data_IF_563795584930
#
_entry.id   IF_563795584930
#
_cell.length_a   1.000
_cell.length_b   1.000
_cell.length_c   1.000
_cell.angle_alpha   90.00
_cell.angle_beta   90.00
_cell.angle_gamma   90.00
#
_symmetry.space_group_name_H-M   'P 1'
#
loop_
_entity.id
_entity.type
_entity.pdbx_description
1 polymer ?
#
# COMPACT_ATOMS: atom_id res chain seq x y z
N UNK A 1 16.64 13.90 -19.93
CA UNK A 1 15.90 14.26 -18.21
C UNK A 1 14.29 13.95 -18.79
N UNK A 2 13.60 12.71 -17.60
CA UNK A 2 12.28 12.35 -17.95
C UNK A 2 11.35 13.23 -17.77
N UNK A 3 11.52 15.08 -16.72
CA UNK A 3 10.95 15.71 -16.35
C UNK A 3 11.54 17.13 -16.73
N UNK A 4 10.91 17.87 -17.15
CA UNK A 4 11.26 19.72 -17.49
C UNK A 4 11.09 20.23 -15.75
N UNK A 5 11.60 21.68 -16.25
CA UNK A 5 11.73 22.47 -15.22
C UNK A 5 9.99 22.65 -15.52
N UNK A 6 9.20 22.66 -14.13
CA UNK A 6 7.99 23.15 -14.03
C UNK A 6 6.69 21.98 -14.39
N UNK A 7 7.19 20.89 -14.45
CA UNK A 7 6.30 19.55 -14.47
C UNK A 7 5.66 19.41 -12.92
N UNK A 8 6.43 19.39 -12.23
CA UNK A 8 6.03 19.07 -10.71
C UNK A 8 5.27 19.88 -10.06
N UNK A 9 5.20 21.46 -10.49
CA UNK A 9 4.40 22.73 -10.02
C UNK A 9 3.47 22.15 -11.20
N UNK A 10 3.28 22.22 -12.39
CA UNK A 10 2.12 21.99 -12.98
C UNK A 10 0.92 21.16 -12.25
N UNK A 11 1.79 19.72 -12.49
CA UNK A 11 0.89 18.76 -11.66
C UNK A 11 0.24 18.90 -10.46
N UNK A 12 1.11 19.54 -9.45
CA UNK A 12 0.61 20.07 -8.08
C UNK A 12 -0.57 21.44 -8.59
N UNK A 13 -0.46 22.04 -9.15
CA UNK A 13 -1.32 22.97 -9.18
C UNK A 13 -2.97 22.71 -9.76
N UNK A 14 -2.17 21.75 -10.85
CA UNK A 14 -3.69 21.05 -11.35
C UNK A 14 -4.62 20.10 -10.51
N UNK A 15 -4.14 19.80 -9.27
CA UNK A 15 -4.82 18.52 -8.29
C UNK A 15 -5.75 19.44 -7.19
N UNK A 16 -6.81 18.90 -7.47
CA UNK A 16 -7.82 18.97 -5.94
C UNK A 16 -7.10 17.92 -4.72
N UNK A 17 -6.63 17.93 -3.77
CA UNK A 17 -6.49 17.47 -3.00
C UNK A 17 -7.76 16.23 -2.33
N UNK A 18 -7.29 15.03 -2.54
CA UNK A 18 -8.71 13.82 -1.91
C UNK A 18 -8.93 14.42 -0.57
N UNK A 19 -10.51 14.18 -0.49
CA UNK A 19 -10.80 14.27 1.10
C UNK A 19 -11.48 12.64 1.32
N UNK A 20 -10.42 11.98 1.22
CA UNK A 20 -11.06 10.07 1.53
C UNK A 20 -9.74 9.76 0.23
N UNK A 21 -9.61 9.03 1.65
CA UNK A 21 -8.99 7.27 0.98
C UNK A 21 -9.21 6.31 1.36
N UNK A 22 -10.04 5.05 0.10
CA UNK A 22 -10.00 3.91 0.50
C UNK A 22 -9.09 3.05 1.24
N UNK A 23 -9.29 2.09 2.14
CA UNK A 23 -8.75 1.48 2.67
C UNK A 23 -8.59 -0.09 1.39
N UNK A 24 -7.56 -0.20 1.28
CA UNK A 24 -6.97 -1.83 0.79
C UNK A 24 -6.36 -2.66 2.24
N UNK A 25 -7.83 -4.02 2.16
CA UNK A 25 -7.51 -4.70 3.49
C UNK A 25 -6.46 -5.73 2.76
N UNK A 26 -4.85 -5.86 3.35
CA UNK A 26 -4.26 -7.14 3.13
C UNK A 26 -4.50 -8.80 3.95
N UNK A 27 -4.75 -9.48 3.10
CA UNK A 27 -4.77 -10.85 3.58
C UNK A 27 -3.48 -11.44 3.58
N UNK A 28 -2.89 -11.91 4.36
CA UNK A 28 -1.75 -12.09 4.72
C UNK A 28 -2.16 -14.06 4.36
N UNK A 29 -0.62 -14.70 4.07
CA UNK A 29 -0.39 -15.61 3.72
C UNK A 29 -1.11 -16.97 4.91
N UNK A 30 -1.04 -16.32 6.50
CA UNK A 30 -1.38 -17.35 7.58
C UNK A 30 -3.10 -16.77 7.84
N UNK A 31 -3.89 -15.78 7.13
CA UNK A 31 -4.90 -15.16 7.28
C UNK A 31 -5.97 -16.29 7.00
N UNK A 32 -7.13 -16.63 8.15
CA UNK A 32 -8.66 -16.90 7.65
C UNK A 32 -8.87 -16.64 6.38
N UNK A 33 -8.95 -17.73 5.11
CA UNK A 33 -9.70 -17.31 3.94
C UNK A 33 -11.74 -17.31 4.39
N UNK A 34 -12.04 -18.01 4.92
CA UNK A 34 -13.05 -18.57 5.15
C UNK A 34 -13.96 -18.31 6.59
N UNK A 35 -15.46 -18.21 6.83
CA UNK A 35 -15.68 -18.11 7.89
C UNK A 35 -15.18 -16.91 8.49
N UNK A 36 -15.56 -17.32 10.52
CA UNK A 36 -15.27 -15.80 11.33
C UNK A 36 -13.80 -15.51 11.03
N UNK A 37 -13.90 -14.27 11.07
CA UNK A 37 -12.29 -14.10 10.75
C UNK A 37 -11.83 -13.72 9.24
N UNK A 38 -12.58 -14.70 8.61
CA UNK A 38 -12.09 -14.46 6.97
C UNK A 38 -12.64 -13.14 6.12
N UNK A 39 -12.10 -13.44 5.02
CA UNK A 39 -11.91 -12.09 4.05
C UNK A 39 -13.08 -11.49 3.81
N UNK A 40 -14.01 -12.17 3.86
CA UNK A 40 -15.25 -11.65 3.41
C UNK A 40 -15.94 -11.49 4.52
N UNK A 41 -15.64 -11.17 6.47
CA UNK A 41 -15.89 -10.87 7.17
C UNK A 41 -16.05 -9.41 7.46
N UNK A 42 -17.45 -8.88 8.09
CA UNK A 42 -17.22 -7.25 7.56
C UNK A 42 -16.32 -6.50 9.06
N UNK A 43 -16.15 -7.49 10.02
CA UNK A 43 -15.50 -7.41 11.51
C UNK A 43 -14.17 -6.73 10.98
N UNK A 44 -13.28 -7.92 9.82
CA UNK A 44 -12.10 -8.03 9.64
C UNK A 44 -11.88 -6.71 8.26
N UNK A 45 -12.72 -6.82 7.59
CA UNK A 45 -12.67 -5.97 6.09
C UNK A 45 -13.12 -4.67 6.30
N UNK A 46 -13.28 -4.13 7.46
CA UNK A 46 -14.25 -2.84 7.64
C UNK A 46 -15.11 -2.14 6.51
N UNK A 47 -15.54 -2.84 6.18
CA UNK A 47 -16.32 -2.66 4.69
C UNK A 47 -15.45 -2.38 3.00
N UNK A 48 -14.25 -3.03 3.29
CA UNK A 48 -13.21 -3.00 2.04
C UNK A 48 -13.55 -2.88 0.61
N UNK A 49 -13.00 -1.99 -0.20
CA UNK A 49 -13.80 -2.83 -1.65
C UNK A 49 -12.58 -3.14 -2.34
N UNK A 50 -11.36 -2.92 -1.48
CA UNK A 50 -9.95 -2.97 -2.26
C UNK A 50 -9.42 -4.21 -1.69
N UNK A 51 -8.37 -4.97 -1.94
CA UNK A 51 -8.13 -6.11 -1.17
C UNK A 51 -7.11 -6.58 -2.18
N UNK A 52 -5.84 -6.68 -0.80
CA UNK A 52 -4.11 -6.67 -1.17
C UNK A 52 -4.05 -8.08 -0.94
N UNK A 53 -3.81 -9.12 -1.59
CA UNK A 53 -3.69 -10.51 -1.68
C UNK A 53 -2.33 -11.09 -1.60
N UNK A 54 -1.52 -11.69 -0.68
CA UNK A 54 -0.23 -11.96 -0.59
C UNK A 54 0.33 -13.26 -1.41
N UNK A 55 1.30 -13.50 -1.69
CA UNK A 55 1.44 -14.52 -2.79
C UNK A 55 3.03 -15.13 -1.94
N UNK A 56 2.93 -16.64 -2.08
CA UNK A 56 3.80 -16.66 -1.49
C UNK A 56 5.17 -17.67 -2.74
N UNK A 57 4.68 -17.79 -3.89
CA UNK A 57 5.86 -17.39 -5.14
C UNK A 57 5.68 -18.89 -5.36
N UNK A 58 5.38 -20.03 -5.25
CA UNK A 58 4.13 -21.19 -5.67
C UNK A 58 3.23 -21.00 -6.75
N UNK A 59 3.64 -21.29 -8.29
CA UNK A 59 2.38 -20.66 -8.46
C UNK A 59 0.85 -21.60 -8.36
N UNK A 60 1.10 -23.09 -8.08
CA UNK A 60 -0.13 -23.94 -7.85
C UNK A 60 -0.87 -23.70 -6.47
N UNK A 61 -0.13 -23.16 -5.63
CA UNK A 61 -0.43 -22.90 -4.08
C UNK A 61 -1.11 -21.62 -4.47
N UNK A 62 -0.53 -20.87 -5.04
CA UNK A 62 -0.73 -19.42 -4.76
C UNK A 62 -2.64 -19.38 -5.49
N UNK A 63 -2.76 -19.98 -6.84
CA UNK A 63 -3.76 -19.97 -7.68
C UNK A 63 -4.59 -20.90 -6.89
N UNK A 64 -4.47 -22.05 -6.00
CA UNK A 64 -5.20 -22.56 -4.97
C UNK A 64 -6.12 -21.61 -4.33
N UNK A 65 -5.28 -21.09 -3.47
CA UNK A 65 -5.31 -19.76 -2.46
C UNK A 65 -6.11 -18.96 -3.00
N UNK A 66 -6.07 -18.18 -4.24
CA UNK A 66 -6.78 -17.20 -4.85
C UNK A 66 -8.00 -17.74 -5.38
N UNK A 67 -8.71 -19.27 -5.78
CA UNK A 67 -9.79 -19.58 -6.06
C UNK A 67 -10.45 -19.43 -4.95
N UNK A 68 -9.90 -20.02 -3.41
CA UNK A 68 -10.99 -19.63 -2.62
C UNK A 68 -11.44 -18.26 -1.96
N UNK A 69 -10.31 -17.83 -1.75
CA UNK A 69 -10.33 -16.13 -1.90
C UNK A 69 -11.37 -15.74 -2.60
N UNK A 70 -11.30 -16.13 -3.86
CA UNK A 70 -12.14 -15.40 -5.08
C UNK A 70 -13.67 -15.87 -4.85
N UNK A 71 -14.25 -17.03 -3.99
CA UNK A 71 -15.28 -17.79 -4.04
C UNK A 71 -15.97 -16.55 -2.75
N UNK A 72 -14.70 -16.79 -1.85
CA UNK A 72 -15.77 -15.69 -0.38
C UNK A 72 -15.56 -14.76 -0.81
N UNK A 73 -14.86 -13.81 -1.50
CA UNK A 73 -15.19 -12.34 -2.04
C UNK A 73 -16.54 -12.37 -2.53
N UNK A 74 -16.57 -13.20 -4.00
CA UNK A 74 -17.79 -13.32 -4.55
C UNK A 74 -18.97 -13.13 -3.81
N UNK A 75 -19.23 -13.51 -2.50
CA UNK A 75 -20.19 -13.24 -1.53
C UNK A 75 -20.67 -11.95 -1.19
N UNK A 76 -19.51 -10.92 -1.47
CA UNK A 76 -19.85 -9.56 -1.30
C UNK A 76 -20.31 -8.98 -1.79
N UNK A 77 -21.52 -8.19 -1.07
CA UNK A 77 -23.21 -7.67 -1.13
C UNK A 77 -23.01 -6.37 -2.41
N UNK A 78 -20.79 -5.99 -2.06
CA UNK A 78 -21.09 -4.83 -3.04
C UNK A 78 -19.34 -5.02 -4.31
N UNK A 79 -19.22 -4.70 -5.30
CA UNK A 79 -17.90 -4.29 -6.30
C UNK A 79 -16.78 -4.30 -5.35
N UNK A 80 -15.73 -5.14 -5.68
CA UNK A 80 -14.27 -5.11 -5.15
C UNK A 80 -13.52 -5.25 -6.13
N UNK A 81 -12.28 -5.07 -6.17
CA UNK A 81 -11.14 -4.72 -6.70
C UNK A 81 -9.81 -5.78 -5.74
N UNK A 82 -8.99 -6.57 -5.99
CA UNK A 82 -7.86 -7.09 -5.96
C UNK A 82 -6.79 -6.74 -6.82
N UNK A 83 -4.98 -6.91 -5.38
CA UNK A 83 -3.94 -6.24 -5.75
C UNK A 83 -3.24 -7.56 -5.34
N UNK A 84 -2.33 -8.16 -6.12
CA UNK A 84 -1.47 -9.43 -5.66
C UNK A 84 -0.09 -9.12 -5.27
N UNK A 85 0.17 -8.89 -4.17
CA UNK A 85 1.70 -9.15 -3.35
C UNK A 85 2.49 -10.29 -3.77
N UNK A 86 3.61 -10.34 -3.66
CA UNK A 86 4.55 -11.30 -3.74
C UNK A 86 5.46 -11.07 -2.76
N UNK A 87 5.87 -9.84 -2.54
CA UNK A 87 7.19 -9.51 -1.91
C UNK A 87 8.71 -10.59 -2.02
N UNK A 88 8.87 -10.33 -3.27
CA UNK A 88 9.98 -10.99 -3.80
C UNK A 88 10.12 -12.25 -4.02
N UNK A 89 8.82 -13.22 -3.70
CA UNK A 89 8.77 -14.39 -3.06
C UNK A 89 8.77 -15.11 -5.16
N UNK A 90 8.67 -14.76 -5.89
CA UNK A 90 8.68 -15.61 -7.50
C UNK A 90 10.17 -15.73 -7.31
N UNK A 91 10.95 -16.80 -7.76
CA UNK A 91 12.15 -17.14 -7.97
C UNK A 91 12.50 -16.31 -9.53
N UNK A 92 11.78 -16.79 -10.61
CA UNK A 92 12.51 -16.28 -11.62
C UNK A 92 10.91 -15.59 -12.52
N UNK A 93 10.81 -15.24 -14.18
CA UNK A 93 9.78 -14.94 -14.74
C UNK A 93 9.47 -16.13 -15.20
N UNK A 94 9.61 -17.40 -15.17
CA UNK A 94 8.92 -18.43 -15.50
C UNK A 94 8.25 -19.41 -14.61
N UNK A 95 8.25 -19.47 -13.61
CA UNK A 95 7.08 -19.34 -11.91
C UNK A 95 6.24 -18.37 -12.10
N UNK A 96 6.50 -17.13 -12.34
CA UNK A 96 5.56 -15.90 -12.69
C UNK A 96 4.80 -15.61 -13.97
N UNK A 97 5.28 -16.40 -14.85
CA UNK A 97 4.27 -16.65 -15.77
C UNK A 97 2.89 -18.33 -16.07
N UNK A 98 4.03 -18.59 -14.83
CA UNK A 98 2.75 -19.88 -14.78
C UNK A 98 1.80 -19.11 -14.19
N UNK A 99 2.06 -18.54 -13.26
CA UNK A 99 0.71 -17.73 -12.08
C UNK A 99 -0.18 -17.22 -13.10
N UNK A 100 0.90 -16.15 -13.93
CA UNK A 100 -0.28 -15.27 -14.69
C UNK A 100 -1.06 -16.20 -15.89
N UNK A 101 -0.18 -17.34 -16.90
CA UNK A 101 -1.01 -18.15 -17.51
C UNK A 101 -2.63 -18.86 -16.71
N UNK A 102 -2.26 -19.19 -15.56
CA UNK A 102 -3.30 -19.26 -14.64
C UNK A 102 -4.04 -19.02 -14.37
N UNK A 103 -4.28 -17.00 -14.50
CA UNK A 103 -5.62 -15.99 -14.01
C UNK A 103 -5.88 -15.76 -15.18
N UNK A 104 -4.82 -16.22 -16.77
CA UNK A 104 -5.68 -16.02 -17.99
C UNK A 104 -6.63 -17.53 -17.94
N UNK A 105 -6.35 -18.34 -18.09
CA UNK A 105 -6.40 -19.66 -18.91
C UNK A 105 -7.95 -20.46 -17.50
N UNK A 106 -7.90 -20.20 -16.41
CA UNK A 106 -8.60 -21.28 -15.13
C UNK A 106 -9.54 -20.62 -14.94
N UNK A 107 -10.96 -20.86 -15.44
CA UNK A 107 -12.14 -20.21 -14.89
C UNK A 107 -12.05 -20.08 -13.30
N UNK A 108 -11.85 -20.67 -12.41
CA UNK A 108 -11.93 -20.85 -11.25
C UNK A 108 -11.62 -19.63 -10.80
N UNK A 109 -10.52 -19.08 -11.07
CA UNK A 109 -9.72 -17.63 -10.79
C UNK A 109 -10.46 -16.58 -11.27
N UNK A 110 -11.43 -16.67 -12.26
CA UNK A 110 -12.10 -15.50 -12.95
C UNK A 110 -12.89 -14.36 -12.03
N UNK A 111 -12.38 -14.85 -10.76
CA UNK A 111 -13.79 -13.70 -9.93
C UNK A 111 -12.29 -12.77 -9.21
N UNK A 112 -11.19 -13.19 -8.98
CA UNK A 112 -9.78 -12.90 -9.35
C UNK A 112 -9.38 -12.00 -10.39
N UNK A 113 -8.97 -12.41 -11.35
CA UNK A 113 -8.56 -12.30 -13.12
C UNK A 113 -9.44 -10.79 -13.10
N UNK A 114 -11.01 -11.14 -13.29
CA UNK A 114 -11.44 -9.84 -13.53
C UNK A 114 -11.21 -8.90 -12.87
N UNK A 115 -11.09 -8.80 -11.45
CA UNK A 115 -11.01 -7.76 -10.67
C UNK A 115 -9.62 -7.49 -10.40
N UNK A 116 -8.57 -7.60 -10.93
CA UNK A 116 -7.24 -7.73 -10.72
C UNK A 116 -6.71 -5.87 -11.21
N UNK A 117 -5.68 -5.53 -10.25
CA UNK A 117 -5.60 -4.24 -10.74
C UNK A 117 -4.06 -4.40 -10.94
N UNK A 118 -3.25 -4.90 -10.38
CA UNK A 118 -1.73 -5.08 -10.63
C UNK A 118 -1.44 -6.15 -9.91
N UNK A 119 -0.18 -6.49 -10.23
CA UNK A 119 0.83 -7.52 -9.40
C UNK A 119 2.04 -6.70 -9.14
N UNK A 120 2.32 -6.83 -7.68
CA UNK A 120 3.19 -5.67 -6.94
C UNK A 120 4.65 -6.81 -6.61
N UNK A 121 5.93 -6.08 -6.84
CA UNK A 121 6.72 -6.85 -6.59
C UNK A 121 7.01 -8.29 -6.91
N UNK A 122 6.73 -9.12 -7.88
CA UNK A 122 6.72 -10.21 -7.76
C UNK A 122 8.19 -10.94 -7.59
N UNK A 123 8.93 -10.71 -8.01
CA UNK A 123 10.79 -11.36 -8.43
C UNK A 123 11.23 -10.43 -6.97
N UNK A 124 12.24 -11.42 -6.95
CA UNK A 124 13.57 -10.55 -5.96
C UNK A 124 14.48 -9.17 -6.68
N UNK A 125 14.54 -8.01 -6.08
CA UNK A 125 14.97 -6.83 -6.70
C UNK A 125 15.97 -7.07 -8.05
N UNK A 126 16.58 -7.70 -7.37
CA UNK A 126 17.90 -7.79 -8.37
C UNK A 126 17.87 -8.46 -9.39
N UNK A 127 16.70 -9.48 -9.54
CA UNK A 127 16.06 -10.13 -10.59
C UNK A 127 14.79 -8.75 -11.71
N UNK A 128 13.91 -7.83 -10.62
CA UNK A 128 13.34 -6.87 -11.36
C UNK A 128 13.67 -5.99 -11.79
N UNK A 129 15.07 -5.81 -11.63
CA UNK A 129 16.07 -4.67 -12.00
C UNK A 129 16.61 -4.98 -13.14
N UNK A 130 16.20 -6.02 -13.80
CA UNK A 130 17.39 -6.82 -15.15
C UNK A 130 16.26 -7.16 -15.83
N UNK A 131 15.77 -7.81 -15.46
CA UNK A 131 14.56 -8.96 -16.74
C UNK A 131 13.70 -7.88 -16.98
N UNK A 132 13.40 -7.87 -18.54
CA UNK A 132 12.27 -7.13 -18.81
C UNK A 132 10.85 -8.49 -18.74
N UNK A 133 9.42 -7.73 -18.53
CA UNK A 133 8.69 -8.93 -18.26
C UNK A 133 7.64 -9.25 -19.61
N UNK A 134 8.53 -8.84 -20.44
CA UNK A 134 7.92 -9.24 -21.98
C UNK A 134 6.70 -9.66 -22.00
N UNK A 135 5.98 -10.85 -22.59
CA UNK A 135 4.72 -11.09 -22.59
C UNK A 135 4.21 -10.72 -21.24
N UNK A 136 4.31 -10.76 -20.68
CA UNK A 136 3.92 -10.04 -18.87
C UNK A 136 3.13 -9.53 -18.97
N UNK A 137 4.08 -8.16 -19.61
CA UNK A 137 3.57 -6.46 -19.42
C UNK A 137 1.94 -6.35 -20.07
N UNK A 138 1.45 -7.66 -20.42
CA UNK A 138 -0.19 -7.46 -20.54
C UNK A 138 -1.04 -7.35 -19.45
N UNK A 139 -0.46 -7.36 -18.50
CA UNK A 139 -0.80 -7.07 -17.25
C UNK A 139 -0.31 -5.92 -16.68
N UNK A 140 -0.88 -5.09 -15.63
CA UNK A 140 -0.11 -3.97 -14.59
C UNK A 140 0.98 -4.98 -13.68
N UNK A 141 1.81 -4.54 -13.67
CA UNK A 141 3.33 -4.66 -12.49
C UNK A 141 3.51 -3.21 -12.16
N UNK A 142 3.99 -3.38 -10.84
CA UNK A 142 4.44 -2.41 -9.83
C UNK A 142 5.96 -3.39 -9.10
N UNK A 143 6.60 -1.74 -8.97
CA UNK A 143 7.53 -2.32 -8.22
C UNK A 143 7.27 -1.80 -6.65
N UNK A 144 8.08 -2.48 -5.81
CA UNK A 144 7.99 -1.82 -4.14
C UNK A 144 9.11 -2.18 -3.76
N UNK A 145 10.07 -3.19 -3.22
CA UNK A 145 11.04 -2.82 -2.74
C UNK A 145 11.94 -2.64 -3.81
N UNK A 146 12.28 -3.28 -4.90
CA UNK A 146 13.28 -2.58 -5.82
C UNK A 146 13.09 -0.93 -6.57
N UNK A 147 12.14 -0.46 -5.25
CA UNK A 147 12.01 1.67 -5.42
C UNK A 147 13.20 2.12 -4.26
N UNK A 148 14.76 1.89 -4.96
CA UNK A 148 15.46 2.09 -3.53
C UNK A 148 15.98 3.91 -4.47
N UNK A 149 15.79 4.06 -5.58
CA UNK A 149 16.31 5.18 -5.98
C UNK A 149 15.15 6.40 -6.55
N UNK A 150 15.95 7.38 -6.89
CA UNK A 150 15.32 8.29 -7.92
C UNK A 150 14.78 7.82 -9.42
N UNK A 151 15.92 6.84 -9.63
CA UNK A 151 15.58 6.10 -11.15
C UNK A 151 15.56 5.04 -11.48
N UNK A 152 14.62 4.00 -9.92
CA UNK A 152 14.17 2.73 -10.50
C UNK A 152 12.96 2.89 -11.42
N UNK A 153 11.99 4.47 -11.07
CA UNK A 153 10.71 4.46 -12.17
C UNK A 153 11.16 4.03 -13.21
N UNK A 154 11.75 5.03 -13.89
CA UNK A 154 12.25 5.36 -14.96
C UNK A 154 12.76 3.35 -15.65
N UNK A 155 13.74 3.19 -14.70
CA UNK A 155 14.19 1.99 -15.00
C UNK A 155 13.16 0.48 -15.13
N UNK A 156 12.14 0.72 -14.22
CA UNK A 156 11.36 -0.46 -14.20
C UNK A 156 10.51 -0.05 -15.31
N UNK A 157 10.12 1.08 -15.91
CA UNK A 157 9.12 1.60 -16.69
C UNK A 157 9.67 0.90 -18.10
N UNK A 158 11.32 1.28 -18.10
CA UNK A 158 11.59 0.41 -19.73
C UNK A 158 11.88 -1.25 -19.84
N UNK A 159 11.37 -2.02 -18.67
CA UNK A 159 11.68 -3.40 -18.30
C UNK A 159 9.93 -3.76 -18.41
N UNK A 160 9.26 -3.03 -18.47
CA UNK A 160 7.64 -3.43 -18.62
C UNK A 160 6.74 -2.94 -18.07
N UNK A 161 7.23 -2.05 -16.36
CA UNK A 161 6.66 -2.01 -15.27
C UNK A 161 5.81 -0.74 -15.62
N UNK A 162 4.35 -0.87 -14.99
CA UNK A 162 3.50 0.34 -14.63
C UNK A 162 3.15 1.07 -13.69
N UNK A 163 3.66 0.79 -12.66
CA UNK A 163 3.55 1.92 -10.88
C UNK A 163 4.64 1.32 -10.18
N UNK A 164 4.90 2.31 -9.35
CA UNK A 164 5.52 2.03 -8.20
C UNK A 164 4.74 2.30 -6.73
N UNK A 165 5.06 2.09 -5.80
CA UNK A 165 4.57 1.88 -4.83
C UNK A 165 4.68 3.23 -4.09
N UNK A 166 4.03 4.12 -3.12
CA UNK A 166 4.39 4.79 -2.50
C UNK A 166 4.32 4.89 -0.83
N UNK A 167 5.03 5.29 -0.10
CA UNK A 167 5.40 5.30 1.08
C UNK A 167 5.87 6.43 1.87
N UNK A 168 5.46 7.52 2.96
CA UNK A 168 6.35 8.40 3.19
C UNK A 168 7.79 8.34 3.70
N UNK A 169 7.83 7.11 4.23
CA UNK A 169 9.37 6.53 4.45
C UNK A 169 10.00 6.57 3.05
N UNK A 170 9.70 6.00 1.89
CA UNK A 170 10.59 5.91 0.82
C UNK A 170 10.75 7.84 0.21
N UNK A 171 10.14 8.73 0.95
CA UNK A 171 10.63 10.00 1.00
C UNK A 171 9.68 10.83 -0.11
N UNK A 172 8.95 11.30 0.70
CA UNK A 172 7.94 12.89 0.54
C UNK A 172 7.86 13.15 -1.19
N UNK A 173 9.14 14.03 -1.36
CA UNK A 173 9.54 14.39 -2.77
C UNK A 173 10.04 13.34 -3.65
N UNK A 174 10.24 12.21 -3.28
CA UNK A 174 10.53 11.09 -4.90
C UNK A 174 9.33 10.52 -4.67
N UNK A 175 8.15 10.71 -4.02
CA UNK A 175 6.86 10.07 -4.76
C UNK A 175 5.67 11.57 -5.15
N UNK A 176 6.13 12.48 -4.82
CA UNK A 176 5.86 13.52 -5.84
C UNK A 176 6.33 13.37 -7.17
N UNK A 177 7.62 13.57 -7.11
CA UNK A 177 7.83 13.17 -8.20
C UNK A 177 7.65 12.13 -9.63
N UNK A 178 7.87 10.72 -8.67
CA UNK A 178 6.84 9.17 -9.63
C UNK A 178 5.64 9.68 -9.71
N UNK A 179 4.86 10.75 -8.97
CA UNK A 179 3.96 10.50 -9.24
C UNK A 179 3.30 11.62 -10.87
N UNK A 180 4.20 12.62 -10.71
CA UNK A 180 4.10 13.61 -11.86
C UNK A 180 4.74 12.40 -13.00
N UNK A 181 5.50 11.79 -12.87
CA UNK A 181 6.12 10.77 -13.69
C UNK A 181 5.09 10.17 -14.46
N UNK A 182 4.26 9.39 -13.35
CA UNK A 182 3.16 8.47 -13.67
C UNK A 182 2.19 9.04 -14.47
N UNK A 183 1.51 10.41 -13.80
CA UNK A 183 1.12 11.51 -15.03
C UNK A 183 1.19 11.82 -16.08
N UNK A 184 2.57 12.47 -16.58
CA UNK A 184 3.21 12.67 -17.91
C UNK A 184 3.19 11.37 -18.56
N UNK A 185 3.47 10.49 -18.02
CA UNK A 185 3.52 9.38 -18.95
C UNK A 185 2.29 8.47 -19.66
N UNK A 186 1.56 8.46 -18.76
CA UNK A 186 0.14 8.50 -19.01
C UNK A 186 -0.46 9.42 -20.25
N UNK A 187 -0.52 10.54 -20.24
CA UNK A 187 -0.58 11.71 -21.31
C UNK A 187 0.16 11.22 -22.21
N UNK A 188 1.07 10.61 -22.65
CA UNK A 188 2.15 10.25 -23.79
C UNK A 188 1.44 8.84 -24.20
N UNK A 189 0.65 8.00 -23.40
CA UNK A 189 -0.14 6.51 -24.01
C UNK A 189 -0.43 5.56 -23.30
N UNK A 190 0.89 4.94 -22.79
CA UNK A 190 0.10 3.71 -21.74
C UNK A 190 0.05 4.30 -20.38
N UNK A 191 -0.90 3.93 -19.67
CA UNK A 191 -1.32 4.05 -18.29
C UNK A 191 -0.36 3.44 -16.92
N UNK A 192 0.11 4.70 -16.10
CA UNK A 192 1.57 4.67 -14.98
C UNK A 192 0.38 4.72 -14.03
N UNK A 193 0.97 4.76 -13.05
CA UNK A 193 0.41 5.15 -11.58
C UNK A 193 1.20 4.96 -10.41
N UNK A 194 0.72 5.50 -9.25
CA UNK A 194 1.12 5.30 -8.38
C UNK A 194 0.04 4.79 -7.48
N UNK A 195 0.34 3.07 -6.48
CA UNK A 195 0.20 2.89 -5.34
C UNK A 195 0.49 3.17 -4.21
N UNK A 196 -0.37 3.32 -3.03
CA UNK A 196 -0.77 3.95 -2.10
C UNK A 196 -0.10 2.55 -1.03
N UNK A 197 1.03 2.78 -0.45
CA UNK A 197 1.22 1.44 0.27
C UNK A 197 1.26 1.62 1.88
N UNK A 198 1.25 0.72 2.96
CA UNK A 198 1.39 0.96 4.56
C UNK A 198 2.65 0.35 5.33
N UNK A 199 3.32 0.65 5.83
CA UNK A 199 3.81 -0.04 6.81
C UNK A 199 3.92 -0.51 8.01
N UNK A 200 2.19 -0.57 8.50
CA UNK A 200 1.82 -1.12 9.74
C UNK A 200 1.82 0.18 10.42
N UNK A 201 1.44 1.25 10.03
CA UNK A 201 1.99 2.44 10.91
C UNK A 201 1.12 2.76 12.04
N UNK A 202 1.31 2.81 13.43
CA UNK A 202 0.59 3.19 14.03
C UNK A 202 -0.10 4.67 13.90
N UNK A 203 -1.33 5.38 14.83
CA UNK A 203 -2.43 5.90 14.65
C UNK A 203 -0.91 7.57 15.01
N UNK A 204 -1.18 8.76 14.65
CA UNK A 204 -0.74 9.48 14.92
C UNK A 204 -0.05 10.04 13.81
N UNK A 205 1.58 10.38 13.67
CA UNK A 205 1.90 11.17 12.55
C UNK A 205 2.07 10.72 11.53
N UNK A 206 2.60 9.37 11.64
CA UNK A 206 2.80 8.56 10.48
C UNK A 206 2.17 8.01 9.59
N UNK A 207 0.72 7.98 9.97
CA UNK A 207 -0.52 7.55 9.47
C UNK A 207 -0.84 8.70 8.30
N UNK A 208 -0.79 9.90 9.11
CA UNK A 208 -1.36 11.30 9.12
C UNK A 208 -0.76 11.78 7.63
N UNK A 209 0.43 11.41 7.39
CA UNK A 209 1.87 11.63 6.72
C UNK A 209 1.58 10.72 5.10
N UNK A 210 1.66 9.44 5.37
CA UNK A 210 0.86 8.69 4.96
C UNK A 210 -0.17 9.18 3.87
N UNK A 211 -0.75 9.35 4.29
CA UNK A 211 -2.42 9.62 3.87
C UNK A 211 -2.24 11.20 3.63
N UNK A 212 -2.08 12.51 4.24
CA UNK A 212 -2.11 13.85 3.99
C UNK A 212 -1.34 13.34 2.07
N UNK A 213 -0.24 12.80 2.24
CA UNK A 213 1.01 12.34 0.83
C UNK A 213 -0.01 12.03 0.25
N UNK A 214 -0.71 10.62 0.39
CA UNK A 214 -1.71 9.76 -0.72
C UNK A 214 -2.52 10.86 -1.11
N UNK A 215 -3.08 11.51 -0.44
CA UNK A 215 -4.60 12.62 -1.12
C UNK A 215 -3.99 13.30 -1.78
N UNK A 216 -2.81 14.13 -1.70
CA UNK A 216 -1.87 15.31 -2.25
C UNK A 216 -1.58 15.01 -3.88
N UNK A 217 -0.97 13.48 -3.90
CA UNK A 217 -0.77 13.26 -4.98
C UNK A 217 -1.59 11.96 -5.70
N UNK A 218 -3.15 11.97 -5.17
CA UNK A 218 -4.07 11.58 -5.67
C UNK A 218 -4.53 9.78 -5.80
N UNK A 219 -3.75 9.26 -4.94
CA UNK A 219 -3.83 7.73 -4.41
C UNK A 219 -5.61 7.71 -3.36
N UNK A 220 -5.87 7.06 -4.48
CA UNK A 220 -7.41 7.21 -4.34
C UNK A 220 -7.96 5.57 -3.29
N UNK A 221 -7.11 4.74 -3.28
CA UNK A 221 -6.62 4.03 -2.37
C UNK A 221 -5.40 3.55 -2.01
N UNK A 222 -5.62 3.06 -0.42
CA UNK A 222 -4.07 2.70 0.38
C UNK A 222 -4.40 1.58 1.25
N UNK A 223 -2.97 0.64 1.43
CA UNK A 223 -3.09 -0.31 2.09
C UNK A 223 -3.39 0.09 3.71
N UNK A 224 -3.98 -0.31 4.20
CA UNK A 224 -4.17 0.19 5.80
C UNK A 224 -4.39 -1.04 6.70
N UNK A 225 -3.66 -1.76 7.42
CA UNK A 225 -3.53 -2.83 8.23
C UNK A 225 -3.12 -2.39 9.45
N UNK A 226 -3.03 -1.33 10.14
CA UNK A 226 -3.02 -0.78 11.40
C UNK A 226 -4.26 -1.24 12.22
N UNK A 227 -5.71 -1.65 11.69
CA UNK A 227 -6.56 -1.60 12.66
C UNK A 227 -6.76 -3.51 12.59
N UNK A 228 -5.58 -4.19 12.33
CA UNK A 228 -5.50 -5.79 12.31
C UNK A 228 -4.20 -6.12 13.53
N UNK A 229 -3.08 -5.08 13.02
CA UNK A 229 -1.64 -5.17 13.80
C UNK A 229 -1.56 -3.99 15.19
N UNK A 230 -2.35 -3.06 15.42
CA UNK A 230 -2.55 -2.30 16.24
C UNK A 230 -3.49 -1.62 16.49
N UNK A 231 -3.76 -1.61 18.20
CA UNK A 231 -5.25 -1.75 18.63
C UNK A 231 -5.34 -0.15 19.06
N UNK A 232 -5.68 0.93 18.51
CA UNK A 232 -5.80 1.90 18.06
C UNK A 232 -4.11 2.74 18.49
N UNK A 233 -3.98 3.58 19.65
CA UNK A 233 -2.47 3.91 19.60
C UNK A 233 -2.07 3.62 20.79
N UNK A 234 -1.94 2.26 20.70
CA UNK A 234 -1.07 1.05 21.61
C UNK A 234 -0.48 1.89 23.13
N UNK A 235 0.71 1.50 23.47
CA UNK A 235 1.00 2.19 24.51
C UNK A 235 1.23 3.45 24.72
N UNK A 236 0.42 4.82 23.70
CA UNK A 236 0.79 5.89 23.95
C UNK A 236 0.01 6.25 25.19
N UNK A 237 -0.01 7.16 26.16
CA UNK A 237 -0.44 7.61 26.92
C UNK A 237 -1.83 8.08 26.14
N UNK A 238 -2.75 7.73 27.05
CA UNK A 238 -4.56 8.21 26.74
C UNK A 238 -4.82 9.90 26.41
N UNK A 239 -4.06 10.42 26.98
CA UNK A 239 -4.55 11.55 26.99
C UNK A 239 -3.95 12.41 25.47
N UNK A 240 -2.89 11.72 25.09
CA UNK A 240 -2.54 11.93 23.95
C UNK A 240 -2.93 11.53 22.55
N UNK A 241 -3.80 10.22 22.96
CA UNK A 241 -4.70 9.69 21.54
C UNK A 241 -5.88 10.44 21.65
N UNK A 242 -6.40 10.99 22.90
CA UNK A 242 -7.39 11.72 23.08
C UNK A 242 -7.30 13.54 22.44
N UNK A 243 -6.24 13.79 22.12
CA UNK A 243 -5.58 15.00 21.72
C UNK A 243 -5.64 14.96 20.33
N UNK A 244 -5.19 13.22 19.56
CA UNK A 244 -5.22 13.34 18.23
C UNK A 244 -6.74 13.24 17.51
N UNK A 245 -7.84 12.51 18.68
CA UNK A 245 -9.09 12.86 18.53
C UNK A 245 -9.79 13.56 18.35
N UNK A 246 -9.13 14.48 18.98
CA UNK A 246 -10.09 16.30 19.13
C UNK A 246 -9.01 16.92 17.80
N UNK A 247 -7.93 16.49 17.94
CA UNK A 247 -7.76 17.55 16.45
C UNK A 247 -8.03 17.26 14.81
N UNK A 248 -8.57 15.63 15.00
CA UNK A 248 -9.02 14.99 13.50
C UNK A 248 -10.40 13.67 14.11
N UNK A 249 -10.97 14.46 14.48
CA UNK A 249 -12.33 14.10 14.21
C UNK A 249 -13.09 13.12 13.41
N UNK A 250 -12.58 13.26 12.01
CA UNK A 250 -12.85 12.86 10.90
C UNK A 250 -11.90 11.65 10.34
N UNK A 251 -10.71 11.17 11.57
CA UNK A 251 -9.90 10.52 11.05
C UNK A 251 -9.87 9.42 12.23
N UNK A 252 -10.48 9.80 13.21
CA UNK A 252 -10.30 9.36 14.30
C UNK A 252 -11.47 9.02 15.23
N UNK A 253 -11.46 7.83 16.03
CA UNK A 253 -13.29 7.59 16.57
C UNK A 253 -12.52 6.52 17.60
N UNK A 254 -13.46 6.87 18.59
CA UNK A 254 -13.51 6.34 20.04
C UNK A 254 -14.62 4.41 19.84
N UNK A 255 -13.72 3.93 19.64
CA UNK A 255 -14.43 1.71 19.51
C UNK A 255 -13.66 1.37 20.97
N UNK A 256 -14.73 0.61 21.33
CA UNK A 256 -14.04 -0.27 22.17
C UNK A 256 -13.46 0.70 24.04
N UNK A 257 -13.46 1.64 23.69
CA UNK A 257 -12.52 2.60 25.40
C UNK A 257 -11.63 2.95 24.59
N UNK A 258 -11.23 2.34 23.57
CA UNK A 258 -9.77 3.13 22.74
C UNK A 258 -10.05 4.23 21.57
N UNK A 259 -9.05 4.89 21.14
CA UNK A 259 -8.99 5.94 20.12
C UNK A 259 -8.25 4.99 18.98
N UNK A 260 -9.14 5.31 17.72
CA UNK A 260 -8.19 4.18 16.93
C UNK A 260 -8.70 4.81 14.96
N UNK A 261 -8.08 4.41 14.39
CA UNK A 261 -8.77 4.74 12.65
C UNK A 261 -10.72 4.45 12.61
N UNK A 262 -10.94 5.68 12.32
CA UNK A 262 -12.17 5.60 11.99
C UNK A 262 -12.43 5.33 10.41
N UNK A 263 -12.81 3.94 9.96
CA UNK A 263 -12.87 3.74 8.91
C UNK A 263 -14.44 3.21 8.86
N UNK A 264 -14.90 4.29 7.65
CA UNK A 264 -16.47 4.04 7.72
C UNK A 264 -16.39 3.86 5.92
N UNK A 265 -17.04 2.80 5.75
CA UNK A 265 -17.68 2.09 4.87
C UNK A 265 -16.14 1.33 3.46
N UNK A 266 -15.40 1.17 4.33
CA UNK A 266 -13.77 1.26 3.79
C UNK A 266 -13.40 2.58 3.36
N UNK A 267 -13.09 3.64 3.74
CA UNK A 267 -13.11 4.84 3.55
C UNK A 267 -12.69 5.14 4.84
N UNK A 268 -11.06 6.06 4.48
CA UNK A 268 -10.76 6.89 5.53
C UNK A 268 -10.92 8.32 5.31
N UNK A 269 -11.40 9.47 6.21
CA UNK A 269 -11.51 10.77 5.83
C UNK A 269 -10.26 11.62 5.80
N UNK A 270 -10.21 12.48 5.12
CA UNK A 270 -8.50 13.09 4.81
C UNK A 270 -8.83 14.59 5.09
N UNK A 271 -9.94 15.27 5.17
CA UNK A 271 -10.29 16.27 5.39
C UNK A 271 -9.48 17.42 6.51
N UNK A 272 -9.40 16.85 7.62
CA UNK A 272 -8.61 17.38 8.84
C UNK A 272 -6.92 17.71 8.54
N UNK A 273 -6.60 16.57 7.66
CA UNK A 273 -4.82 16.93 7.21
C UNK A 273 -4.76 18.04 6.08
N UNK A 274 -5.22 18.77 5.86
CA UNK A 274 -5.19 20.31 5.62
C UNK A 274 -4.40 21.36 6.04
N UNK A 275 -3.91 20.73 7.47
CA UNK A 275 -3.65 21.41 8.84
C UNK A 275 -2.02 21.70 8.33
N UNK A 276 -1.55 22.83 8.37
CA UNK A 276 0.17 23.10 8.34
C UNK A 276 0.46 22.30 8.79
N UNK A 277 1.99 22.39 8.71
CA UNK A 277 3.07 21.78 8.85
C UNK A 277 3.36 20.28 8.80
N UNK A 278 3.15 19.43 9.38
CA UNK A 278 3.15 17.96 9.35
C UNK A 278 1.91 17.43 8.64
N UNK A 279 0.99 18.15 8.40
CA UNK A 279 -0.53 17.42 8.61
C UNK A 279 -1.49 16.76 9.50
N UNK A 280 -1.00 17.48 9.99
CA UNK A 280 -1.74 17.39 11.96
C UNK A 280 -1.75 18.68 12.80
N UNK A 281 -2.78 18.53 13.21
CA UNK A 281 -3.33 19.54 14.31
C UNK A 281 -2.25 19.55 15.45
N UNK A 282 -1.57 18.50 15.88
CA UNK A 282 -1.49 17.82 17.06
C UNK A 282 0.03 17.17 17.10
N UNK A 283 0.65 17.26 17.95
CA UNK A 283 2.22 16.85 17.92
C UNK A 283 2.23 16.05 19.41
N UNK A 284 2.76 14.61 19.13
CA UNK A 284 3.38 13.73 20.32
C UNK A 284 3.59 14.91 21.26
N UNK A 285 3.44 14.32 22.76
CA UNK A 285 4.23 14.59 23.47
C UNK A 285 5.66 14.13 23.81
N UNK A 286 6.87 14.51 23.54
CA UNK A 286 8.08 14.99 23.16
C UNK A 286 8.49 14.41 24.61
N UNK A 287 8.21 14.66 25.65
CA UNK A 287 8.66 14.52 26.95
C UNK A 287 8.33 13.44 27.43
N UNK A 288 7.03 12.14 27.13
CA UNK A 288 7.28 11.13 27.57
C UNK A 288 7.58 9.99 26.37
N UNK A 289 8.47 10.15 25.77
CA UNK A 289 9.44 9.57 24.62
C UNK A 289 10.50 8.83 25.28
N UNK A 290 10.64 7.37 25.85
CA UNK A 290 12.05 7.34 26.05
C UNK A 290 12.59 7.92 25.25
N UNK A 291 14.11 8.25 25.62
CA UNK A 291 15.27 8.34 25.17
C UNK A 291 15.54 7.10 24.17
N UNK A 292 16.35 7.10 23.00
CA UNK A 292 16.75 5.87 22.38
C UNK A 292 17.64 5.58 22.86
N UNK A 293 17.56 3.80 23.41
CA UNK A 293 18.53 3.00 23.69
C UNK A 293 19.87 3.14 23.09
N UNK A 294 21.13 3.66 23.51
CA UNK A 294 22.46 3.69 22.69
C UNK A 294 22.73 2.32 22.19
N UNK A 295 22.97 1.71 20.87
CA UNK A 295 23.32 0.53 20.24
C UNK A 295 24.07 -0.09 20.93
N UNK A 296 24.39 -1.12 21.55
CA UNK A 296 25.40 -2.10 22.53
C UNK A 296 26.04 -1.97 21.43
N UNK A 297 27.66 -1.48 21.26
CA UNK A 297 28.94 -1.71 20.08
C UNK A 297 29.12 -3.35 20.29
N UNK A 298 28.37 -3.90 19.44
CA UNK A 298 28.67 -5.26 19.68
C UNK A 298 30.43 -5.25 18.90
N UNK A 299 31.07 -5.11 19.62
CA UNK A 299 32.69 -5.41 19.21
C UNK A 299 32.32 -7.15 18.76
N UNK A 300 32.96 -7.30 17.47
CA UNK A 300 33.71 -7.94 17.48
C UNK A 300 34.60 -8.29 17.84
N UNK A 301 35.21 -9.29 18.85
CA UNK A 301 36.19 -9.68 19.29
C UNK A 301 36.82 -10.13 17.55
N UNK A 302 37.65 -9.88 16.82
CA UNK A 302 38.74 -10.89 16.01
C UNK A 302 39.57 -11.27 16.92
N UNK A 303 39.25 -12.29 17.16
CA UNK A 303 40.56 -13.40 17.93
C UNK A 303 41.26 -13.32 16.44
N UNK A 304 42.69 -13.33 16.59
CA UNK A 304 43.76 -14.19 15.68
C UNK A 304 43.83 -15.17 15.55
#
# INVERSE_FOLDING_TARGET
>A
RDLQDGDITKFLSGRKRLDRVAIRHTVGLDDAVEGEGGVADPRENAGARYFKLKLNGDPAHDAGRLIRIGQELSRLPYDYKVTLDANEQYADLDALAALADRLDRDSALSPIAAKLLYIEQPMPRDITRKSPLGALARRDFIVDEADDSYDAFPAARALGYRGISSKSCKGLYKSVINATRAAKWSAEGARHFIAGEDLTCQPGLAVQQDLALGALIGITHAERNGHHYVDGFGDTPAAEAERFLAGHPDLYERRGGKVCLAIHDGDLLTGSLASSGFASAVHPDWSTIPPLARPKTILKEHSA
#
